data_IF_066191656520
#
_entry.id   IF_066191656520
#
_cell.length_a   1.000
_cell.length_b   1.000
_cell.length_c   1.000
_cell.angle_alpha   90.00
_cell.angle_beta   90.00
_cell.angle_gamma   90.00
#
_symmetry.space_group_name_H-M   'P 1'
#
loop_
_entity.id
_entity.type
_entity.pdbx_description
1 polymer ?
#
# COMPACT_ATOMS: atom_id res chain seq x y z
N UNK A 1 20.42 -58.53 -12.88
CA UNK A 1 21.52 -57.95 -13.85
C UNK A 1 20.68 -56.64 -14.50
N UNK A 2 20.88 -55.26 -14.22
CA UNK A 2 21.90 -54.42 -15.20
C UNK A 2 20.57 -53.54 -16.14
N UNK A 3 20.63 -52.43 -16.58
CA UNK A 3 20.88 -51.10 -16.64
C UNK A 3 20.44 -50.42 -16.59
N UNK A 4 20.42 -48.89 -15.58
CA UNK A 4 20.50 -47.42 -15.97
C UNK A 4 19.73 -47.17 -17.02
N UNK A 5 19.12 -45.97 -16.30
CA UNK A 5 18.32 -44.77 -17.10
C UNK A 5 18.74 -43.57 -18.06
N UNK A 6 17.81 -42.63 -18.31
CA UNK A 6 17.81 -41.87 -18.94
C UNK A 6 17.14 -40.87 -18.95
N UNK A 7 17.34 -39.66 -18.73
CA UNK A 7 16.90 -38.52 -18.33
C UNK A 7 16.72 -37.57 -19.32
N UNK A 8 16.25 -37.22 -20.17
CA UNK A 8 16.22 -35.97 -21.51
C UNK A 8 16.67 -34.76 -20.83
N UNK A 9 17.55 -34.74 -21.33
CA UNK A 9 18.31 -33.22 -21.94
C UNK A 9 17.31 -31.90 -22.36
N UNK A 10 17.54 -31.08 -21.60
CA UNK A 10 16.82 -29.34 -22.01
C UNK A 10 18.14 -28.77 -23.64
N UNK A 11 17.06 -28.78 -23.97
CA UNK A 11 17.62 -27.76 -25.53
C UNK A 11 18.14 -26.26 -24.87
N UNK A 12 19.94 -26.11 -24.99
CA UNK A 12 20.20 -25.11 -25.19
C UNK A 12 20.70 -24.52 -26.58
N UNK A 13 19.96 -23.46 -26.81
CA UNK A 13 20.22 -22.44 -28.24
C UNK A 13 22.09 -21.88 -28.29
N UNK A 14 22.66 -21.94 -29.22
CA UNK A 14 23.76 -21.26 -29.14
C UNK A 14 24.03 -19.82 -28.93
N UNK A 15 24.75 -19.66 -28.61
CA UNK A 15 25.81 -18.21 -27.95
C UNK A 15 27.14 -18.28 -28.48
N UNK A 16 27.12 -18.08 -29.83
CA UNK A 16 28.30 -17.73 -30.10
C UNK A 16 28.90 -16.18 -29.94
N UNK A 17 30.20 -16.24 -29.48
CA UNK A 17 31.01 -15.75 -30.04
C UNK A 17 32.64 -15.55 -29.29
N UNK A 18 33.37 -16.68 -29.49
CA UNK A 18 34.76 -16.09 -28.79
C UNK A 18 35.34 -15.27 -29.82
N UNK A 19 35.50 -13.89 -29.19
CA UNK A 19 36.81 -13.21 -29.75
C UNK A 19 37.68 -12.50 -28.83
N UNK A 20 39.13 -13.17 -28.97
CA UNK A 20 40.27 -12.42 -28.47
C UNK A 20 40.48 -12.25 -27.31
N UNK A 21 41.31 -14.17 -26.81
CA UNK A 21 42.32 -13.59 -25.87
C UNK A 21 43.60 -12.83 -26.61
N UNK A 22 43.68 -11.86 -26.74
CA UNK A 22 45.09 -10.99 -26.77
C UNK A 22 46.41 -10.18 -26.02
N UNK A 23 46.50 -10.77 -24.92
CA UNK A 23 48.26 -10.88 -24.79
C UNK A 23 48.71 -9.60 -23.95
N UNK A 24 49.33 -9.61 -22.81
CA UNK A 24 50.29 -8.65 -22.56
C UNK A 24 50.28 -7.88 -21.00
N UNK A 25 50.81 -7.85 -20.16
CA UNK A 25 51.24 -7.19 -18.81
C UNK A 25 49.96 -6.71 -18.14
N UNK A 26 49.83 -7.43 -16.70
CA UNK A 26 49.02 -7.46 -15.50
C UNK A 26 49.04 -5.99 -15.58
N UNK A 27 47.64 -5.52 -15.70
CA UNK A 27 47.46 -4.10 -15.59
C UNK A 27 48.37 -4.14 -13.97
N UNK A 28 48.32 -2.57 -13.36
CA UNK A 28 48.49 -2.13 -12.15
C UNK A 28 47.75 -1.57 -11.17
N UNK A 29 47.39 -2.63 -10.10
CA UNK A 29 46.13 -2.25 -8.96
C UNK A 29 45.02 -0.63 -9.39
N UNK A 30 46.10 0.16 -9.76
CA UNK A 30 45.27 2.04 -10.16
C UNK A 30 44.85 1.70 -10.89
N UNK A 31 44.68 0.83 -12.01
CA UNK A 31 44.39 0.87 -13.66
C UNK A 31 43.52 0.22 -13.50
N UNK A 32 42.87 -0.75 -12.66
CA UNK A 32 41.70 -1.94 -12.51
C UNK A 32 40.38 -1.31 -11.70
N UNK A 33 41.28 -0.15 -10.91
CA UNK A 33 39.98 0.75 -9.87
C UNK A 33 39.35 1.77 -10.71
N UNK A 34 40.24 2.42 -11.32
CA UNK A 34 39.78 3.44 -12.60
C UNK A 34 38.92 3.39 -13.35
N UNK A 35 39.30 2.16 -14.08
CA UNK A 35 38.37 0.93 -15.19
C UNK A 35 36.95 0.84 -14.32
N UNK A 36 36.98 0.12 -13.16
CA UNK A 36 35.51 0.06 -12.56
C UNK A 36 35.25 1.10 -11.76
N UNK A 37 35.86 2.90 -11.53
CA UNK A 37 34.98 3.17 -11.21
C UNK A 37 34.14 3.84 -12.45
N UNK A 38 34.96 4.08 -13.64
CA UNK A 38 34.10 4.15 -14.65
C UNK A 38 33.17 3.68 -15.36
N UNK A 39 33.20 2.33 -15.24
CA UNK A 39 32.15 1.29 -15.26
C UNK A 39 30.85 1.60 -14.19
N UNK A 40 30.84 1.95 -13.22
CA UNK A 40 30.38 2.06 -11.97
C UNK A 40 29.56 3.67 -12.02
N UNK A 41 30.20 4.71 -12.59
CA UNK A 41 29.59 5.90 -13.24
C UNK A 41 28.95 5.46 -14.12
N UNK A 42 28.95 5.08 -15.04
CA UNK A 42 28.35 5.01 -16.41
C UNK A 42 27.22 3.84 -16.35
N UNK A 43 27.12 2.67 -15.29
CA UNK A 43 25.87 2.25 -14.91
C UNK A 43 25.24 2.97 -13.82
N UNK A 44 25.00 3.78 -13.24
CA UNK A 44 24.11 4.80 -12.37
C UNK A 44 24.01 5.86 -13.19
N UNK A 45 24.38 6.05 -14.78
CA UNK A 45 24.11 7.01 -15.25
C UNK A 45 22.93 6.46 -16.34
N UNK A 46 22.96 5.10 -16.64
CA UNK A 46 22.27 4.58 -17.28
C UNK A 46 20.98 4.11 -16.56
N UNK A 47 21.29 3.79 -15.04
CA UNK A 47 19.95 3.39 -14.43
C UNK A 47 18.71 4.69 -13.78
N UNK A 48 19.94 5.69 -13.78
CA UNK A 48 19.23 7.29 -13.83
C UNK A 48 18.37 7.78 -15.05
N UNK A 49 19.19 7.30 -16.41
CA UNK A 49 18.34 8.02 -17.82
C UNK A 49 17.16 6.49 -17.95
N UNK A 50 17.13 5.31 -17.72
CA UNK A 50 16.20 4.59 -17.59
C UNK A 50 15.28 4.85 -16.79
N UNK A 51 15.47 4.97 -14.96
CA UNK A 51 14.29 5.51 -14.93
C UNK A 51 13.41 6.82 -15.27
N UNK A 52 14.03 7.80 -15.92
CA UNK A 52 14.15 9.28 -16.19
C UNK A 52 12.72 8.48 -17.29
N UNK A 53 13.30 7.88 -18.37
CA UNK A 53 12.60 7.12 -19.64
C UNK A 53 11.52 6.19 -18.74
N UNK A 54 11.24 5.78 -17.99
CA UNK A 54 10.42 5.12 -17.38
C UNK A 54 9.39 5.94 -17.13
N UNK A 55 9.92 7.16 -16.45
CA UNK A 55 8.68 8.31 -15.77
C UNK A 55 8.19 9.26 -17.05
N UNK A 56 8.92 9.36 -18.02
CA UNK A 56 8.60 10.06 -19.56
C UNK A 56 8.00 8.95 -20.28
N UNK A 57 8.12 7.92 -20.34
CA UNK A 57 7.05 6.94 -20.58
C UNK A 57 5.83 6.96 -20.21
N UNK A 58 5.64 6.84 -18.45
CA UNK A 58 4.10 6.90 -18.16
C UNK A 58 3.27 8.29 -18.38
N UNK A 59 4.07 9.46 -18.36
CA UNK A 59 3.99 10.77 -18.89
C UNK A 59 3.04 10.84 -19.93
N UNK A 60 3.85 10.16 -20.58
CA UNK A 60 3.27 10.62 -22.19
C UNK A 60 2.90 9.69 -22.70
N UNK A 61 2.17 8.27 -22.39
CA UNK A 61 1.09 6.92 -22.45
C UNK A 61 -0.31 8.09 -22.23
N UNK A 62 -0.26 9.62 -21.63
CA UNK A 62 -1.42 10.33 -21.12
C UNK A 62 -1.73 11.00 -22.28
N UNK A 63 -0.96 10.41 -23.68
CA UNK A 63 -1.76 12.05 -24.40
C UNK A 63 -2.31 11.43 -26.01
N UNK A 64 -2.16 10.08 -25.81
CA UNK A 64 -2.67 9.36 -27.20
C UNK A 64 -3.70 8.53 -27.15
N UNK A 65 -5.33 9.26 -26.93
CA UNK A 65 -6.56 8.39 -27.33
C UNK A 65 -6.79 9.79 -28.09
N UNK A 66 -7.79 8.92 -29.10
CA UNK A 66 -9.00 9.45 -29.77
C UNK A 66 -9.79 9.77 -29.23
N UNK A 67 -10.98 10.34 -28.80
CA UNK A 67 -12.30 10.48 -29.65
C UNK A 67 -13.35 9.75 -28.32
N UNK A 68 -13.79 9.94 -27.49
CA UNK A 68 -14.68 9.93 -26.47
C UNK A 68 -14.70 10.98 -26.08
N UNK A 69 -16.09 11.82 -26.16
CA UNK A 69 -16.40 13.11 -25.51
C UNK A 69 -16.40 12.42 -23.90
N UNK A 70 -15.38 13.07 -23.47
CA UNK A 70 -15.38 12.80 -21.17
C UNK A 70 -15.64 14.17 -21.82
N UNK A 71 -16.88 14.05 -21.00
CA UNK A 71 -17.54 15.64 -20.13
C UNK A 71 -15.75 16.29 -19.50
N UNK A 72 -16.05 17.23 -19.83
CA UNK A 72 -15.71 18.82 -19.18
C UNK A 72 -15.75 17.96 -17.47
N UNK A 73 -14.95 17.37 -16.90
CA UNK A 73 -15.41 17.00 -15.97
C UNK A 73 -13.67 16.72 -14.94
N UNK A 74 -13.02 17.31 -15.41
CA UNK A 74 -11.48 17.78 -14.82
C UNK A 74 -10.74 18.62 -13.81
N UNK A 75 -12.40 19.42 -13.97
CA UNK A 75 -11.74 21.18 -12.64
C UNK A 75 -13.42 21.06 -12.12
N UNK A 76 -14.32 20.43 -12.82
CA UNK A 76 -15.63 20.79 -12.26
C UNK A 76 -15.76 19.93 -11.16
N UNK A 77 -15.52 18.36 -10.97
CA UNK A 77 -15.45 17.35 -10.12
C UNK A 77 -14.42 17.60 -9.09
N UNK A 78 -13.75 18.91 -8.68
CA UNK A 78 -12.64 18.66 -7.96
C UNK A 78 -13.27 20.19 -7.01
N UNK A 79 -13.55 21.19 -7.82
CA UNK A 79 -14.33 22.45 -7.59
C UNK A 79 -15.45 22.38 -6.91
N UNK A 80 -16.44 21.76 -7.08
CA UNK A 80 -17.43 20.77 -6.48
C UNK A 80 -17.52 20.26 -5.12
N UNK A 81 -16.26 19.23 -5.22
CA UNK A 81 -15.68 18.72 -3.93
C UNK A 81 -15.12 19.26 -3.51
N UNK A 82 -14.31 20.85 -3.22
CA UNK A 82 -13.62 21.48 -2.68
C UNK A 82 -14.85 22.13 -1.93
N UNK A 83 -15.95 22.72 -3.11
CA UNK A 83 -17.03 23.20 -2.67
C UNK A 83 -18.27 22.73 -1.23
N UNK A 84 -18.28 21.25 -1.66
CA UNK A 84 -18.56 20.59 -0.56
C UNK A 84 -17.92 20.89 0.69
N UNK A 85 -16.87 21.34 0.96
CA UNK A 85 -15.89 21.36 2.26
C UNK A 85 -15.60 22.61 2.31
N UNK A 86 -16.87 22.24 3.38
CA UNK A 86 -17.24 23.58 4.22
C UNK A 86 -17.49 25.17 3.87
N UNK A 87 -17.67 26.12 4.64
CA UNK A 87 -18.19 27.59 3.46
C UNK A 87 -17.23 28.11 3.17
N UNK A 88 -15.73 27.74 3.34
CA UNK A 88 -14.43 28.40 2.59
C UNK A 88 -13.77 27.92 1.62
N UNK A 89 -14.35 26.76 1.43
CA UNK A 89 -13.74 25.91 -0.08
C UNK A 89 -12.11 25.51 0.60
N UNK A 90 -11.74 25.48 1.70
CA UNK A 90 -10.10 25.55 2.15
C UNK A 90 -10.14 24.38 3.04
N UNK A 91 -8.94 23.71 2.52
CA UNK A 91 -8.17 22.18 3.67
C UNK A 91 -7.17 22.50 4.60
N UNK A 92 -7.50 22.78 5.44
CA UNK A 92 -6.04 22.79 6.43
C UNK A 92 -5.20 21.93 6.75
N UNK A 93 -4.11 21.04 5.93
CA UNK A 93 -4.04 19.72 6.38
C UNK A 93 -2.06 20.50 6.63
N UNK A 94 -1.69 19.74 7.38
CA UNK A 94 -0.29 19.78 7.90
C UNK A 94 0.85 18.53 7.80
N UNK A 95 1.48 18.38 6.80
CA UNK A 95 2.21 17.40 6.44
C UNK A 95 2.09 16.27 5.75
N UNK A 96 2.45 15.19 4.65
CA UNK A 96 2.56 14.56 3.97
C UNK A 96 1.15 13.43 4.07
N UNK A 97 1.09 13.12 5.56
CA UNK A 97 0.22 11.89 5.57
C UNK A 97 -1.59 12.58 5.78
N UNK A 98 -1.11 13.98 6.23
CA UNK A 98 -2.68 14.75 6.63
C UNK A 98 -3.03 15.82 5.05
N UNK A 99 -2.59 15.57 4.15
CA UNK A 99 -2.33 16.08 3.22
C UNK A 99 -2.84 14.65 2.58
N UNK A 100 -2.62 14.16 2.15
CA UNK A 100 -3.07 12.60 1.73
C UNK A 100 -4.36 12.09 2.45
N UNK A 101 -4.81 12.12 3.57
CA UNK A 101 -5.56 12.05 3.85
C UNK A 101 -6.77 12.66 3.77
N UNK A 102 -6.02 14.27 3.52
CA UNK A 102 -7.46 15.40 3.22
C UNK A 102 -7.77 14.88 1.48
N UNK A 103 -6.78 14.64 0.95
CA UNK A 103 -7.11 14.20 -0.80
C UNK A 103 -7.73 13.34 -0.43
N UNK A 104 -7.76 12.30 0.28
CA UNK A 104 -9.01 10.91 0.48
C UNK A 104 -10.13 11.63 0.76
N UNK A 105 -10.36 12.75 1.19
CA UNK A 105 -11.99 13.11 1.66
C UNK A 105 -12.52 13.82 0.06
N UNK A 106 -11.78 14.39 -0.48
CA UNK A 106 -12.02 15.12 -2.13
C UNK A 106 -13.15 14.27 -2.92
N UNK A 107 -12.65 12.47 -2.80
CA UNK A 107 -12.74 11.27 -3.21
C UNK A 107 -14.23 11.52 -3.42
N UNK A 108 -15.12 11.23 -4.16
CA UNK A 108 -16.58 10.75 -4.24
C UNK A 108 -16.93 9.90 -2.99
N UNK A 109 -15.90 8.85 -2.65
CA UNK A 109 -16.31 7.58 -2.06
C UNK A 109 -15.41 7.86 -1.18
N UNK A 110 -16.10 8.60 0.02
CA UNK A 110 -14.97 8.62 1.55
C UNK A 110 -15.11 7.20 2.37
N UNK A 111 -16.21 6.68 2.26
CA UNK A 111 -15.95 5.32 2.54
C UNK A 111 -15.93 4.26 1.50
N UNK A 112 -14.82 3.57 1.23
CA UNK A 112 -15.59 2.44 -0.11
C UNK A 112 -16.35 1.60 0.35
N UNK A 113 -17.23 1.07 -0.08
CA UNK A 113 -18.48 -0.32 0.31
C UNK A 113 -17.71 -1.22 0.31
N UNK A 114 -16.18 -1.74 0.52
CA UNK A 114 -15.67 -2.25 0.91
C UNK A 114 -15.31 -2.25 2.53
N UNK A 115 -15.54 -0.95 2.82
CA UNK A 115 -14.88 -0.92 4.03
C UNK A 115 -16.12 -0.97 5.39
N UNK A 116 -17.61 -0.79 4.64
CA UNK A 116 -18.81 -0.72 5.22
C UNK A 116 -18.94 -2.02 5.81
N UNK A 117 -18.51 -2.98 6.71
CA UNK A 117 -19.20 -4.43 7.44
C UNK A 117 -20.05 -3.99 8.12
N UNK A 118 -21.23 -5.41 7.97
CA UNK A 118 -22.36 -5.68 8.14
C UNK A 118 -22.48 -6.34 9.14
N UNK A 119 -20.81 -7.28 9.12
CA UNK A 119 -20.57 -8.01 10.16
C UNK A 119 -19.57 -8.08 10.67
N UNK A 120 -19.47 -7.57 11.54
CA UNK A 120 -18.50 -7.05 12.30
C UNK A 120 -18.03 -8.71 13.35
N UNK A 121 -18.92 -9.42 13.89
CA UNK A 121 -18.59 -10.48 14.81
C UNK A 121 -18.14 -11.31 13.99
N UNK A 122 -18.35 -11.68 12.50
CA UNK A 122 -17.01 -12.53 12.00
C UNK A 122 -16.01 -12.24 11.78
N UNK A 123 -15.33 -10.89 12.00
CA UNK A 123 -14.05 -10.35 11.66
C UNK A 123 -13.39 -10.66 13.23
N UNK A 124 -14.30 -10.56 14.26
CA UNK A 124 -14.27 -10.39 15.54
C UNK A 124 -12.89 -11.28 15.84
N UNK A 125 -13.31 -12.82 15.71
CA UNK A 125 -13.02 -14.03 15.98
C UNK A 125 -11.28 -14.25 15.49
N UNK A 126 -11.38 -13.57 14.38
CA UNK A 126 -10.09 -13.38 13.60
C UNK A 126 -9.09 -12.46 14.12
N UNK A 127 -9.87 -11.61 14.12
CA UNK A 127 -8.79 -9.92 14.85
C UNK A 127 -8.30 -10.64 16.72
N UNK A 128 -9.46 -10.91 16.98
CA UNK A 128 -8.67 -11.92 18.31
C UNK A 128 -7.79 -12.23 18.65
N UNK A 129 -7.88 -13.55 17.59
CA UNK A 129 -6.89 -14.40 17.45
C UNK A 129 -5.64 -14.00 17.37
N UNK A 130 -5.62 -12.81 16.15
CA UNK A 130 -4.28 -12.27 15.82
C UNK A 130 -3.73 -11.65 16.96
N UNK A 131 -3.94 -11.06 17.58
CA UNK A 131 -4.37 -10.03 18.32
C UNK A 131 -3.88 -10.78 19.88
N UNK A 132 -4.27 -11.76 20.26
CA UNK A 132 -3.69 -12.71 21.18
C UNK A 132 -2.45 -13.53 20.87
N UNK A 133 -2.27 -13.99 19.48
CA UNK A 133 -0.74 -14.30 19.22
C UNK A 133 0.34 -13.43 19.50
N UNK A 134 0.02 -12.05 18.98
CA UNK A 134 1.32 -10.86 19.56
C UNK A 134 1.16 -10.67 20.81
N UNK A 135 0.13 -9.89 21.48
CA UNK A 135 0.09 -9.95 23.23
C UNK A 135 0.08 -11.07 23.85
N UNK A 136 0.43 -12.12 23.67
CA UNK A 136 0.48 -13.59 24.76
C UNK A 136 2.03 -13.34 25.18
N UNK A 137 3.22 -13.41 24.51
CA UNK A 137 4.13 -13.41 24.95
C UNK A 137 4.78 -11.84 25.64
N UNK A 138 4.36 -10.83 25.50
CA UNK A 138 4.48 -9.79 26.48
C UNK A 138 3.46 -10.10 27.66
N UNK A 139 2.72 -10.33 27.75
CA UNK A 139 1.60 -10.38 28.76
C UNK A 139 2.20 -11.50 29.54
N UNK A 140 2.65 -12.52 29.11
CA UNK A 140 3.49 -13.89 29.64
C UNK A 140 4.95 -13.16 30.44
N UNK A 141 5.34 -12.29 30.37
CA UNK A 141 6.53 -11.81 30.53
C UNK A 141 6.43 -10.56 31.90
N UNK A 142 5.47 -9.93 31.41
CA UNK A 142 4.91 -8.79 32.57
C UNK A 142 4.22 -9.34 33.84
N UNK A 143 3.26 -10.40 33.34
CA UNK A 143 2.42 -11.33 34.54
C UNK A 143 2.78 -13.01 34.83
N UNK A 144 4.41 -12.88 35.16
CA UNK A 144 4.65 -14.33 35.41
C UNK A 144 4.14 -14.83 36.65
N UNK A 145 3.28 -15.93 36.10
CA UNK A 145 2.61 -16.44 37.50
C UNK A 145 1.27 -16.71 37.46
N UNK A 146 0.62 -15.94 36.05
CA UNK A 146 -0.57 -16.13 35.77
C UNK A 146 -0.77 -17.32 35.28
N UNK A 147 -2.32 -18.27 34.87
CA UNK A 147 -2.78 -19.17 34.40
C UNK A 147 -2.72 -18.66 32.36
N UNK A 148 -3.22 -19.38 31.43
CA UNK A 148 -3.09 -19.18 30.24
C UNK A 148 -4.12 -18.34 29.77
N UNK A 149 -5.32 -18.88 30.77
CA UNK A 149 -6.49 -18.76 30.98
C UNK A 149 -7.43 -17.31 31.04
N UNK A 150 -6.01 -17.10 32.18
CA UNK A 150 -6.44 -15.40 32.91
C UNK A 150 -5.91 -14.40 32.20
N UNK A 151 -4.42 -14.51 31.48
CA UNK A 151 -3.65 -13.89 30.20
C UNK A 151 -4.83 -13.51 29.16
N UNK A 152 -5.24 -14.49 28.78
CA UNK A 152 -6.36 -14.65 27.17
C UNK A 152 -7.44 -13.64 28.07
N UNK A 153 -8.00 -13.79 29.44
CA UNK A 153 -9.32 -12.66 29.33
C UNK A 153 -8.49 -11.46 29.76
N UNK A 154 -7.11 -10.98 30.48
CA UNK A 154 -6.32 -9.99 30.09
C UNK A 154 -6.44 -9.32 28.86
N UNK A 155 -6.03 -10.13 28.18
CA UNK A 155 -5.40 -9.39 26.31
C UNK A 155 -7.23 -9.52 25.74
N UNK A 156 -8.19 -10.06 25.88
CA UNK A 156 -9.39 -10.04 25.88
C UNK A 156 -10.22 -8.31 26.41
N UNK A 157 -9.28 -8.50 27.28
CA UNK A 157 -10.37 -6.80 27.99
C UNK A 157 -9.69 -6.03 27.22
N UNK A 158 -8.67 -6.02 27.32
CA UNK A 158 -7.26 -5.00 26.42
C UNK A 158 -8.13 -4.79 24.59
N UNK A 159 -7.94 -5.82 23.92
CA UNK A 159 -8.62 -6.37 22.86
C UNK A 159 -10.09 -5.44 22.87
N UNK A 160 -10.99 -5.36 23.40
CA UNK A 160 -12.44 -5.27 23.36
C UNK A 160 -12.16 -3.57 23.30
N UNK A 161 -10.94 -2.44 24.16
CA UNK A 161 -10.65 -1.65 24.10
C UNK A 161 -10.16 -0.96 22.80
N UNK A 162 -9.10 -1.65 22.33
CA UNK A 162 -8.44 -1.41 20.82
C UNK A 162 -9.36 -1.05 19.65
N UNK A 163 -8.28 -0.23 19.19
CA UNK A 163 -8.62 0.22 17.81
C UNK A 163 -8.78 -1.25 16.87
N UNK A 164 -7.99 -2.07 17.31
CA UNK A 164 -8.10 -3.26 16.31
C UNK A 164 -9.03 -3.86 16.35
N UNK A 165 -10.02 -4.05 17.20
CA UNK A 165 -11.53 -4.37 17.54
C UNK A 165 -11.73 -4.41 16.36
N UNK A 166 -12.27 -5.06 15.14
CA UNK A 166 -13.51 -4.67 14.26
C UNK A 166 -14.75 -4.16 14.35
N UNK A 167 -15.33 -4.32 16.49
CA UNK A 167 -16.40 -3.81 16.11
C UNK A 167 -16.56 -1.99 16.73
N UNK A 168 -15.21 -1.78 17.07
CA UNK A 168 -15.13 -0.47 17.55
C UNK A 168 -14.88 0.74 16.09
N UNK A 169 -15.02 0.01 14.81
CA UNK A 169 -14.49 0.60 13.92
C UNK A 169 -16.12 1.71 13.68
N UNK A 170 -15.55 2.82 12.95
CA UNK A 170 -17.31 3.82 13.05
C UNK A 170 -17.88 3.36 11.08
N UNK A 171 -17.55 2.40 10.76
CA UNK A 171 -17.98 2.08 9.51
C UNK A 171 -18.96 0.86 9.50
N UNK A 172 -19.51 0.10 10.83
CA UNK A 172 -19.81 -0.60 11.64
C UNK A 172 -22.15 -0.41 11.06
N UNK A 173 -22.40 -0.97 10.31
CA UNK A 173 -24.03 -0.83 10.33
C UNK A 173 -24.74 -1.88 10.60
N UNK A 174 -25.66 -1.80 11.22
CA UNK A 174 -26.90 -2.68 11.40
C UNK A 174 -27.10 -3.40 9.88
N UNK A 175 -27.03 -4.88 10.32
CA UNK A 175 -27.68 -5.99 8.97
C UNK A 175 -28.54 -5.62 8.47
N UNK A 176 -29.70 -5.19 8.93
CA UNK A 176 -31.01 -4.56 8.56
C UNK A 176 -30.95 -3.63 8.15
N UNK A 177 -30.18 -2.84 7.40
CA UNK A 177 -29.48 -1.09 7.03
C UNK A 177 -30.28 -0.93 5.86
N UNK A 178 -31.03 -0.46 5.57
CA UNK A 178 -31.32 0.14 4.25
C UNK A 178 -30.46 0.79 3.34
N UNK A 179 -30.71 1.39 2.46
CA UNK A 179 -29.55 2.23 1.27
C UNK A 179 -29.35 3.40 2.27
N UNK A 180 -30.62 3.80 2.62
CA UNK A 180 -30.81 5.26 2.76
C UNK A 180 -29.93 5.20 4.65
N UNK A 181 -29.86 4.25 5.02
CA UNK A 181 -28.80 4.49 6.52
C UNK A 181 -27.95 4.08 6.02
N UNK A 182 -27.45 3.42 5.34
CA UNK A 182 -26.13 3.53 4.87
C UNK A 182 -25.35 4.49 4.20
N UNK A 183 -26.11 5.46 3.53
CA UNK A 183 -25.77 6.55 3.35
C UNK A 183 -25.58 7.72 4.20
N UNK A 184 -26.55 7.58 5.04
CA UNK A 184 -26.45 8.75 6.36
C UNK A 184 -25.46 8.01 6.99
N UNK A 185 -24.91 7.20 7.49
CA UNK A 185 -23.49 6.62 8.13
C UNK A 185 -22.67 6.73 7.53
N UNK A 186 -22.95 7.02 5.94
CA UNK A 186 -21.26 7.79 5.12
C UNK A 186 -21.20 8.94 5.00
N UNK A 187 -22.36 9.68 5.43
CA UNK A 187 -22.30 11.57 5.34
C UNK A 187 -21.60 11.99 6.50
N UNK A 188 -22.34 10.87 7.91
CA UNK A 188 -21.88 11.54 9.21
C UNK A 188 -20.39 11.41 9.08
N UNK A 189 -19.86 9.92 8.95
CA UNK A 189 -18.24 10.00 8.83
C UNK A 189 -17.40 10.71 7.90
N UNK A 190 -17.94 11.21 6.99
CA UNK A 190 -17.79 12.46 5.96
C UNK A 190 -17.44 13.35 6.50
N UNK A 191 -18.83 14.17 7.78
CA UNK A 191 -19.00 15.36 7.72
C UNK A 191 -17.77 15.30 9.72
N UNK A 192 -17.73 14.35 10.21
CA UNK A 192 -16.90 13.67 11.41
C UNK A 192 -15.33 14.13 10.48
N UNK A 193 -14.84 13.43 9.70
CA UNK A 193 -13.29 14.02 8.76
C UNK A 193 -12.99 15.04 8.46
N UNK A 194 -14.36 15.52 7.61
CA UNK A 194 -14.02 17.17 7.03
C UNK A 194 -13.87 18.34 8.12
N UNK A 195 -14.41 18.08 9.34
CA UNK A 195 -14.25 18.76 10.24
C UNK A 195 -13.03 18.87 11.30
N UNK A 196 -12.41 17.95 10.99
CA UNK A 196 -11.08 17.94 11.22
C UNK A 196 -9.80 18.92 10.39
N UNK A 197 -10.08 19.17 9.05
CA UNK A 197 -9.89 20.38 8.19
C UNK A 197 -10.38 20.96 7.93
N UNK A 198 -11.48 21.31 8.44
CA UNK A 198 -11.92 22.98 8.23
C UNK A 198 -11.75 24.16 9.35
N UNK A 199 -10.36 23.93 9.82
CA UNK A 199 -10.66 24.95 10.90
C UNK A 199 -10.23 26.07 10.22
#
# INVERSE_FOLDING_TARGET
MAKKGKKQEVEEAPGSDSDYEDTGKKPSKKQLEKQAKKQADADKKKEREALLAMEEETLTKSKGGKGKKGKKGGNSDLDDALNSFGPKGTIDAHGVEDSLAALSLLKNDVVPAKDIDRHPERRFKAALAAYTERRLPEVKKENPGLRKQQLEQLIYKEFQKSDENPMNKETNISYNAKTDDVLKVKETIREKRTKKYEK
#
